data_IF_623453585354
#
_entry.id   IF_623453585354
#
_cell.length_a   1.000
_cell.length_b   1.000
_cell.length_c   1.000
_cell.angle_alpha   90.00
_cell.angle_beta   90.00
_cell.angle_gamma   90.00
#
_symmetry.space_group_name_H-M   'P 1'
#
loop_
_entity.id
_entity.type
_entity.pdbx_description
1 polymer ?
#
# COMPACT_ATOMS: atom_id res chain seq x y z
N UNK A 1 -19.21 8.13 7.45
CA UNK A 1 -18.91 9.04 6.24
C UNK A 1 -19.68 9.61 5.42
N UNK A 2 -19.73 10.98 5.02
CA UNK A 2 -20.20 11.39 4.10
C UNK A 2 -19.94 11.87 2.83
N UNK A 3 -18.58 12.06 3.01
CA UNK A 3 -17.63 12.53 1.55
C UNK A 3 -16.14 12.42 1.75
N UNK A 4 -15.63 11.36 1.28
CA UNK A 4 -14.54 11.15 1.53
C UNK A 4 -13.04 11.98 0.48
N UNK A 5 -12.34 12.48 1.29
CA UNK A 5 -10.74 12.42 0.23
C UNK A 5 -9.68 11.44 0.21
N UNK A 6 -9.36 10.89 -1.16
CA UNK A 6 -8.35 9.92 -1.22
C UNK A 6 -7.30 10.50 -1.70
N UNK A 7 -6.12 11.00 -0.71
CA UNK A 7 -4.79 11.44 -0.97
C UNK A 7 -3.89 10.37 -1.56
N UNK A 8 -3.42 10.74 -2.70
CA UNK A 8 -2.61 9.03 -3.57
C UNK A 8 -3.67 8.21 -4.21
N UNK A 9 -4.95 8.94 -4.54
CA UNK A 9 -5.94 8.39 -5.27
C UNK A 9 -5.67 7.27 -6.52
N UNK A 10 -4.39 8.07 -7.45
CA UNK A 10 -3.69 7.29 -8.43
C UNK A 10 -2.85 6.08 -8.46
N UNK A 11 -2.43 5.66 -7.14
CA UNK A 11 -1.87 4.87 -6.78
C UNK A 11 -2.81 3.67 -6.68
N UNK A 12 -1.81 2.25 -6.29
CA UNK A 12 -3.07 1.00 -6.72
C UNK A 12 -4.02 0.73 -5.49
N UNK A 13 -3.81 0.99 -4.43
CA UNK A 13 -4.33 1.29 -3.11
C UNK A 13 -5.72 1.94 -3.29
N UNK A 14 -4.98 3.56 -3.52
CA UNK A 14 -6.25 4.67 -3.43
C UNK A 14 -6.78 4.26 -4.90
N UNK A 15 -6.69 3.59 -6.04
CA UNK A 15 -7.59 3.08 -7.16
C UNK A 15 -8.80 2.13 -6.21
N UNK A 16 -8.51 1.04 -5.89
CA UNK A 16 -9.54 0.63 -5.25
C UNK A 16 -10.18 0.78 -4.08
N UNK A 17 -9.83 1.73 -3.38
CA UNK A 17 -10.33 2.63 -2.47
C UNK A 17 -11.10 3.26 -2.88
N UNK A 18 -11.14 3.77 -4.52
CA UNK A 18 -12.27 4.64 -4.88
C UNK A 18 -13.45 4.42 -5.68
N UNK A 19 -13.18 3.10 -6.14
CA UNK A 19 -14.29 2.44 -6.79
C UNK A 19 -15.10 1.43 -5.79
N UNK A 20 -14.08 1.13 -4.80
CA UNK A 20 -15.41 1.04 -3.76
C UNK A 20 -15.91 1.77 -2.77
N UNK A 21 -15.88 2.85 -2.67
CA UNK A 21 -16.37 3.87 -2.59
C UNK A 21 -17.75 4.57 -3.74
N UNK A 22 -17.23 4.37 -4.73
CA UNK A 22 -18.31 4.53 -6.04
C UNK A 22 -19.37 2.82 -5.84
N UNK A 23 -18.71 1.81 -5.57
CA UNK A 23 -19.71 0.85 -5.43
C UNK A 23 -20.78 1.30 -4.29
N UNK A 24 -20.62 1.68 -3.40
CA UNK A 24 -21.29 1.85 -2.24
C UNK A 24 -22.15 3.42 -2.01
N UNK A 25 -21.84 4.05 -3.38
CA UNK A 25 -22.79 5.43 -3.47
C UNK A 25 -22.31 6.26 -2.62
N UNK A 26 -20.98 6.05 -2.10
CA UNK A 26 -20.09 7.49 -1.20
C UNK A 26 -19.58 8.62 -1.78
N UNK A 27 -19.82 9.59 -1.75
CA UNK A 27 -19.42 10.67 -2.65
C UNK A 27 -17.51 10.72 -2.40
N UNK A 28 -17.02 11.01 -3.33
CA UNK A 28 -15.41 11.24 -3.02
C UNK A 28 -14.50 12.12 -4.09
N UNK A 29 -13.58 12.78 -3.49
CA UNK A 29 -12.46 13.02 -4.55
C UNK A 29 -11.61 12.65 -4.30
N UNK A 30 -10.77 12.12 -5.65
CA UNK A 30 -9.71 11.61 -5.85
C UNK A 30 -9.02 12.75 -6.05
N UNK A 31 -8.05 12.35 -5.15
CA UNK A 31 -6.55 13.59 -5.27
C UNK A 31 -5.47 12.56 -5.67
N UNK A 32 -4.64 13.50 -6.74
CA UNK A 32 -3.42 12.85 -7.24
C UNK A 32 -2.43 14.05 -7.78
N UNK A 33 -1.40 14.39 -8.65
CA UNK A 33 -0.81 14.81 -9.59
C UNK A 33 -1.00 15.15 -10.93
N UNK A 34 -1.49 14.07 -10.86
CA UNK A 34 -1.54 14.00 -12.57
C UNK A 34 -2.99 13.42 -13.23
N UNK A 35 -3.29 14.23 -13.49
CA UNK A 35 -5.08 14.99 -14.06
C UNK A 35 -5.46 13.72 -14.69
N UNK A 36 -4.82 13.56 -15.85
CA UNK A 36 -5.13 12.18 -16.80
C UNK A 36 -5.30 10.86 -16.20
N UNK A 37 -4.31 10.50 -15.42
CA UNK A 37 -4.78 8.91 -14.59
C UNK A 37 -5.75 9.53 -13.41
N UNK A 38 -6.51 10.27 -13.01
CA UNK A 38 -7.38 10.22 -12.13
C UNK A 38 -8.50 10.48 -12.98
N UNK A 39 -8.53 11.12 -14.06
CA UNK A 39 -9.91 10.97 -15.22
C UNK A 39 -9.92 9.84 -15.80
N UNK A 40 -8.89 9.18 -16.33
CA UNK A 40 -8.90 7.87 -16.82
C UNK A 40 -10.01 6.72 -15.64
N UNK A 41 -8.94 6.95 -14.15
CA UNK A 41 -9.34 6.08 -13.24
C UNK A 41 -11.20 6.28 -13.02
N UNK A 42 -11.29 7.45 -12.67
CA UNK A 42 -12.11 8.06 -11.77
C UNK A 42 -13.67 8.80 -13.00
N UNK A 43 -13.00 9.64 -13.56
CA UNK A 43 -13.75 10.47 -14.10
C UNK A 43 -14.99 10.12 -15.03
N UNK A 44 -15.75 8.90 -15.29
CA UNK A 44 -16.52 8.27 -15.29
C UNK A 44 -17.50 7.87 -14.31
N UNK A 45 -17.00 7.97 -12.88
CA UNK A 45 -17.71 7.28 -11.78
C UNK A 45 -18.54 8.25 -10.97
N UNK A 46 -19.84 8.05 -11.05
CA UNK A 46 -21.29 8.80 -11.03
C UNK A 46 -20.82 9.81 -9.39
N UNK A 47 -19.81 9.10 -8.51
CA UNK A 47 -19.63 9.54 -7.28
C UNK A 47 -18.13 10.25 -7.11
N UNK A 48 -17.51 10.48 -8.32
CA UNK A 48 -16.11 10.99 -7.81
C UNK A 48 -16.22 12.18 -8.40
N UNK A 49 -15.40 12.83 -7.82
CA UNK A 49 -14.81 14.38 -8.22
C UNK A 49 -12.79 14.33 -8.15
N UNK A 50 -12.49 14.32 -9.03
CA UNK A 50 -11.39 14.63 -9.64
C UNK A 50 -11.13 15.81 -9.50
N UNK A 51 -9.99 16.17 -8.36
CA UNK A 51 -8.91 16.73 -8.39
C UNK A 51 -7.54 16.71 -8.24
N UNK A 52 -7.14 17.24 -9.61
CA UNK A 52 -5.49 17.46 -9.45
C UNK A 52 -4.58 18.28 -8.61
N UNK A 53 -3.82 18.07 -7.42
CA UNK A 53 -3.34 18.54 -6.65
C UNK A 53 -2.02 17.90 -6.11
N UNK A 54 -0.94 18.95 -6.14
CA UNK A 54 -0.13 18.61 -5.42
C UNK A 54 0.17 18.31 -3.78
N UNK A 55 0.03 17.16 -3.31
CA UNK A 55 0.23 17.14 -1.73
C UNK A 55 1.34 17.40 -1.13
N UNK A 56 2.64 18.46 -1.74
CA UNK A 56 3.86 18.51 -1.07
C UNK A 56 3.38 20.58 -0.70
N UNK A 57 2.47 20.48 -1.88
CA UNK A 57 1.94 22.25 -1.38
C UNK A 57 1.09 22.58 -0.58
N UNK A 58 1.19 23.25 0.70
CA UNK A 58 -0.03 23.30 1.27
C UNK A 58 -1.80 23.93 0.84
N UNK A 59 -1.54 24.79 -0.33
CA UNK A 59 -2.62 25.25 -1.22
C UNK A 59 -3.30 23.74 -1.53
N UNK A 60 -2.29 23.17 -2.82
CA UNK A 60 -3.11 21.84 -3.17
C UNK A 60 -3.40 21.16 -1.96
N UNK A 61 -2.86 20.72 -0.79
CA UNK A 61 -3.35 19.92 -0.10
C UNK A 61 -4.75 20.20 0.84
N UNK A 62 -4.63 21.69 0.90
CA UNK A 62 -6.47 22.71 1.29
C UNK A 62 -7.26 22.70 0.47
N UNK A 63 -7.14 22.76 -0.57
CA UNK A 63 -7.97 22.68 -2.27
C UNK A 63 -8.49 21.45 -1.79
N UNK A 64 -7.56 20.25 -1.43
CA UNK A 64 -7.94 19.11 -1.53
C UNK A 64 -8.68 18.58 -0.32
N UNK A 65 -8.51 18.93 0.93
CA UNK A 65 -9.42 18.91 2.31
C UNK A 65 -10.58 19.26 2.24
N UNK A 66 -10.78 20.47 1.76
CA UNK A 66 -12.10 21.27 1.61
C UNK A 66 -13.65 20.92 1.14
N UNK A 67 -14.21 20.50 2.69
CA UNK A 67 -15.65 20.19 2.48
C UNK A 67 -15.98 18.49 2.04
N UNK A 68 -14.62 17.73 3.55
CA UNK A 68 -14.45 16.69 2.96
C UNK A 68 -15.29 16.21 4.84
N UNK A 69 -15.58 15.18 4.88
CA UNK A 69 -15.50 14.59 6.36
C UNK A 69 -14.54 13.59 6.71
N UNK A 70 -13.90 13.01 5.47
CA UNK A 70 -12.76 12.05 6.36
C UNK A 70 -11.94 11.75 5.21
N UNK A 71 -10.28 11.73 5.09
CA UNK A 71 -9.37 11.64 4.66
C UNK A 71 -8.78 10.43 4.54
N UNK A 72 -8.93 9.47 3.45
CA UNK A 72 -7.89 8.87 3.39
C UNK A 72 -6.74 8.46 2.47
N UNK A 73 -5.76 8.37 3.60
CA UNK A 73 -4.47 8.74 3.30
C UNK A 73 -3.46 7.60 2.53
N UNK A 74 -3.37 7.11 1.08
CA UNK A 74 -2.82 6.60 0.46
C UNK A 74 -1.21 6.76 -0.47
N UNK A 75 -1.03 7.84 0.04
CA UNK A 75 0.10 8.76 -0.48
C UNK A 75 1.51 7.50 -0.59
N UNK A 76 2.15 7.09 -1.38
CA UNK A 76 3.38 6.66 -1.91
C UNK A 76 4.36 7.17 -3.01
N UNK A 77 5.28 7.28 -2.42
CA UNK A 77 6.63 8.08 -2.93
C UNK A 77 7.51 7.01 -3.27
N UNK A 78 8.50 7.36 -4.18
CA UNK A 78 9.51 6.31 -4.54
C UNK A 78 10.77 6.04 -3.23
N UNK A 79 11.28 4.93 -3.87
CA UNK A 79 12.40 4.69 -2.79
C UNK A 79 13.63 5.54 -2.24
N UNK A 80 14.13 6.27 -3.44
CA UNK A 80 14.78 7.43 -3.28
C UNK A 80 14.15 8.69 -2.75
N UNK A 81 12.44 8.93 -2.28
CA UNK A 81 12.07 9.93 -2.08
C UNK A 81 11.24 9.61 -0.16
N UNK A 82 12.13 8.74 0.29
CA UNK A 82 11.06 7.96 1.28
C UNK A 82 11.40 9.21 2.69
N UNK A 83 12.29 10.11 2.54
CA UNK A 83 12.44 11.35 3.43
C UNK A 83 11.37 12.52 3.50
N UNK A 84 10.15 12.15 2.47
CA UNK A 84 9.13 12.73 1.71
C UNK A 84 8.08 12.56 3.02
N UNK A 85 7.88 11.65 3.17
CA UNK A 85 6.81 10.79 4.80
C UNK A 85 6.33 11.46 5.11
N UNK A 86 7.22 11.88 6.21
CA UNK A 86 6.66 12.51 7.40
C UNK A 86 6.58 14.40 7.54
N UNK A 87 7.11 14.89 5.94
CA UNK A 87 7.04 15.82 5.55
C UNK A 87 5.56 16.04 4.91
N UNK A 88 5.24 14.99 3.85
CA UNK A 88 3.58 15.19 2.95
C UNK A 88 2.53 15.17 4.04
N UNK A 89 2.84 14.10 5.10
CA UNK A 89 1.58 13.50 6.57
C UNK A 89 1.63 14.82 7.20
N UNK A 90 2.53 15.89 7.33
CA UNK A 90 2.33 17.20 8.64
C UNK A 90 1.19 18.18 7.11
N UNK A 91 1.16 18.17 6.19
CA UNK A 91 0.84 19.19 5.65
C UNK A 91 -0.29 18.76 5.27
N UNK A 92 -0.72 17.21 4.79
CA UNK A 92 -1.57 16.57 4.80
C UNK A 92 -2.88 16.71 6.07
N UNK A 93 -1.94 16.75 7.06
CA UNK A 93 -2.57 16.81 8.67
C UNK A 93 -3.15 18.23 8.84
N UNK A 94 -2.54 19.22 8.76
CA UNK A 94 -2.55 20.81 8.29
C UNK A 94 -3.52 21.46 7.75
N UNK A 95 -3.46 20.47 6.47
CA UNK A 95 -4.69 20.99 6.03
C UNK A 95 -6.00 20.55 5.88
N UNK A 96 -6.07 19.24 6.46
CA UNK A 96 -7.39 18.51 7.26
C UNK A 96 -7.72 19.26 8.54
N UNK A 97 -7.15 19.99 9.34
CA UNK A 97 -7.58 20.67 10.78
C UNK A 97 -8.09 21.83 10.07
N UNK A 98 -7.52 22.43 9.15
CA UNK A 98 -7.20 23.81 8.76
C UNK A 98 -9.33 23.64 7.95
N UNK A 99 -9.49 22.60 7.61
CA UNK A 99 -10.63 22.52 7.05
C UNK A 99 -12.12 21.92 7.41
N UNK A 100 -11.28 21.17 8.92
CA UNK A 100 -12.68 20.35 9.48
C UNK A 100 -12.38 19.46 9.65
N UNK A 101 -11.84 18.34 8.67
CA UNK A 101 -11.98 16.80 9.05
C UNK A 101 -12.18 16.51 9.78
N UNK A 102 -13.02 15.60 10.28
CA UNK A 102 -13.41 14.66 11.39
C UNK A 102 -13.00 13.72 11.64
N UNK A 103 -12.10 13.16 9.96
CA UNK A 103 -11.50 11.56 10.03
C UNK A 103 -10.23 11.22 9.43
N UNK A 104 -9.26 11.24 9.92
CA UNK A 104 -7.93 10.64 8.87
C UNK A 104 -7.71 9.09 9.14
N UNK A 105 -7.63 8.69 8.26
CA UNK A 105 -7.10 7.20 7.76
C UNK A 105 -5.68 7.09 6.80
N UNK A 106 -4.63 6.65 7.74
CA UNK A 106 -3.29 6.14 6.94
C UNK A 106 -3.71 4.56 6.55
N UNK A 107 -3.20 4.32 5.53
CA UNK A 107 -2.62 3.30 4.92
C UNK A 107 -1.28 3.03 4.76
N UNK A 108 -0.80 2.37 5.68
CA UNK A 108 0.81 2.22 5.55
C UNK A 108 1.25 0.60 5.03
N UNK A 109 3.11 0.65 4.89
CA UNK A 109 2.93 -0.70 5.08
C UNK A 109 3.51 -1.50 6.06
N UNK A 110 4.19 -2.32 6.55
CA UNK A 110 4.96 -3.31 7.46
C UNK A 110 6.45 -2.36 8.01
N UNK A 111 6.83 -1.74 7.22
CA UNK A 111 8.31 -1.25 7.71
C UNK A 111 8.31 -0.31 8.60
N UNK A 112 7.34 0.01 9.51
CA UNK A 112 7.61 0.55 11.05
C UNK A 112 7.85 -0.38 12.25
N UNK A 113 7.62 -1.80 12.09
CA UNK A 113 7.52 -3.05 12.83
C UNK A 113 9.25 -3.50 12.72
N UNK A 114 9.82 -3.30 12.17
CA UNK A 114 11.77 -3.92 11.80
C UNK A 114 11.36 -5.30 12.15
N UNK A 115 12.32 -5.55 12.00
CA UNK A 115 12.50 -7.09 12.49
C UNK A 115 11.28 -8.06 13.64
N UNK A 116 10.78 -8.71 12.68
CA UNK A 116 9.87 -9.30 13.97
C UNK A 116 10.29 -10.20 14.42
N UNK A 117 9.37 -10.22 16.14
CA UNK A 117 9.55 -11.14 17.10
C UNK A 117 9.16 -12.29 17.72
N UNK A 118 8.05 -11.98 16.62
CA UNK A 118 7.23 -13.48 16.84
C UNK A 118 6.92 -13.98 15.33
N UNK A 119 6.19 -15.04 15.17
CA UNK A 119 5.87 -15.85 14.10
C UNK A 119 5.14 -15.31 12.94
N UNK A 120 3.76 -14.50 13.51
CA UNK A 120 2.56 -13.44 12.96
C UNK A 120 2.75 -12.34 13.85
N UNK A 121 2.76 -10.77 13.56
CA UNK A 121 2.84 -9.40 13.81
C UNK A 121 1.64 -9.14 14.37
N UNK A 122 1.05 -9.17 15.76
CA UNK A 122 -0.21 -8.44 16.13
C UNK A 122 0.26 -6.44 15.71
N UNK A 123 -1.11 -6.22 16.04
CA UNK A 123 -0.95 -4.47 16.37
C UNK A 123 0.00 -4.19 17.48
N UNK A 124 -0.33 -4.95 18.40
CA UNK A 124 0.42 -4.87 19.84
C UNK A 124 2.04 -5.10 19.24
N UNK A 125 2.46 -5.75 18.78
CA UNK A 125 3.80 -5.93 18.11
C UNK A 125 4.89 -4.70 18.21
N UNK A 126 5.78 -4.68 18.79
CA UNK A 126 6.65 -2.92 19.19
C UNK A 126 7.18 -2.68 17.55
N UNK A 127 6.98 -1.58 17.57
CA UNK A 127 7.67 -0.91 16.49
C UNK A 127 8.85 -0.44 16.84
N UNK A 128 10.11 -1.22 16.04
CA UNK A 128 11.54 -0.87 16.52
C UNK A 128 11.93 -1.37 14.62
N UNK A 129 11.98 -0.28 14.00
CA UNK A 129 12.72 -0.54 12.75
C UNK A 129 14.25 -0.11 13.06
N UNK A 130 15.15 -1.30 12.10
CA UNK A 130 16.03 -0.77 11.67
C UNK A 130 16.80 -0.01 10.73
N UNK A 131 15.87 0.41 10.05
CA UNK A 131 16.36 0.66 8.78
C UNK A 131 15.92 1.97 8.87
N UNK A 132 16.29 3.12 8.33
CA UNK A 132 15.87 4.38 7.69
C UNK A 132 14.61 4.46 7.41
N UNK A 133 14.67 3.80 6.26
CA UNK A 133 13.04 3.88 5.60
C UNK A 133 11.66 3.63 6.88
N UNK A 134 12.02 2.77 7.21
CA UNK A 134 11.71 1.95 8.51
C UNK A 134 10.70 3.18 9.36
N UNK A 135 12.18 4.05 9.83
CA UNK A 135 12.22 5.08 11.09
C UNK A 135 11.12 6.23 10.23
N UNK A 136 11.24 6.35 9.26
CA UNK A 136 10.48 7.60 8.62
C UNK A 136 9.74 6.94 8.66
N UNK A 137 8.64 6.14 8.26
CA UNK A 137 7.14 5.12 8.01
C UNK A 137 6.80 5.13 9.51
N UNK A 138 7.28 4.79 10.84
CA UNK A 138 7.09 5.18 11.51
C UNK A 138 6.72 6.33 12.68
N UNK A 139 7.72 7.45 11.91
CA UNK A 139 7.85 8.54 12.24
C UNK A 139 6.43 9.30 11.59
N UNK A 140 5.65 8.82 10.30
CA UNK A 140 4.24 9.54 9.97
C UNK A 140 3.57 8.95 10.76
N UNK A 141 3.39 7.27 10.85
CA UNK A 141 2.70 6.90 12.08
C UNK A 141 2.02 7.57 13.38
N UNK A 142 3.62 7.95 13.70
CA UNK A 142 3.58 8.53 15.47
C UNK A 142 3.19 9.75 15.07
N UNK A 143 3.54 11.10 14.14
CA UNK A 143 2.61 11.97 13.61
C UNK A 143 1.12 12.00 13.58
N UNK A 144 0.48 10.63 13.48
CA UNK A 144 -0.82 10.54 13.10
C UNK A 144 -1.41 10.18 14.32
N UNK A 145 -0.95 9.64 14.74
CA UNK A 145 -0.96 8.91 16.38
C UNK A 145 -1.22 10.69 17.20
N UNK A 146 -0.03 10.61 17.20
CA UNK A 146 -0.13 12.46 18.23
C UNK A 146 -1.35 13.30 17.98
N UNK A 147 -1.92 13.40 16.72
CA UNK A 147 -2.54 14.21 16.03
C UNK A 147 -3.83 13.84 16.76
N UNK A 148 -4.52 12.20 16.69
CA UNK A 148 -5.33 11.65 17.54
C UNK A 148 -5.77 12.26 19.12
N UNK A 149 -4.56 12.38 19.52
CA UNK A 149 -4.34 12.01 20.92
C UNK A 149 -4.77 13.81 21.43
N UNK A 150 -4.28 14.57 20.40
CA UNK A 150 -4.50 15.94 20.54
C UNK A 150 -6.25 16.47 20.10
N UNK A 151 -6.65 15.20 19.73
CA UNK A 151 -8.07 15.87 19.43
C UNK A 151 -8.51 16.06 18.00
N UNK A 152 -7.33 16.28 17.36
CA UNK A 152 -7.45 17.51 15.89
C UNK A 152 -8.79 16.15 15.25
N UNK A 153 -8.67 14.85 14.85
CA UNK A 153 -9.65 14.23 14.44
C UNK A 153 -9.32 12.92 14.82
N UNK A 154 -10.51 11.91 14.33
CA UNK A 154 -10.48 10.21 14.91
C UNK A 154 -9.50 9.96 13.79
N UNK A 155 -8.60 9.48 14.30
CA UNK A 155 -7.19 8.71 14.06
C UNK A 155 -7.43 7.32 13.58
N UNK A 156 -7.25 7.00 12.20
CA UNK A 156 -6.74 4.93 12.06
C UNK A 156 -5.81 4.81 11.43
N UNK A 157 -4.74 3.77 11.59
CA UNK A 157 -3.88 3.51 10.82
C UNK A 157 -4.00 1.82 10.04
N UNK A 158 -4.30 1.42 8.75
CA UNK A 158 -4.16 0.25 8.32
C UNK A 158 -2.96 0.17 7.76
N UNK A 159 -2.37 -1.40 8.00
CA UNK A 159 -0.66 -1.92 7.64
C UNK A 159 -1.47 -2.97 6.43
N UNK A 160 -0.38 -3.13 5.60
CA UNK A 160 -0.88 -3.93 4.67
C UNK A 160 0.87 -4.55 4.36
N UNK A 161 0.65 -5.60 3.58
CA UNK A 161 2.27 -6.96 3.51
C UNK A 161 2.29 -6.15 1.93
N UNK A 162 3.68 -6.62 1.31
CA UNK A 162 3.49 -6.40 -0.11
C UNK A 162 2.25 -6.82 -0.64
N UNK A 163 2.11 -6.29 -2.09
CA UNK A 163 0.97 -6.55 -2.46
C UNK A 163 1.41 -6.74 -4.28
N UNK A 164 0.19 -7.09 -4.80
CA UNK A 164 0.69 -7.37 -6.06
C UNK A 164 -0.96 -7.48 -6.72
N UNK A 165 -1.30 -7.29 -7.97
CA UNK A 165 -2.72 -7.05 -8.85
C UNK A 165 -2.23 -6.01 -9.86
N UNK A 166 -3.38 -5.88 -10.58
CA UNK A 166 -3.56 -4.63 -11.69
C UNK A 166 -3.58 -3.53 -10.80
N UNK A 167 -2.68 -2.60 -11.87
CA UNK A 167 -2.09 -0.92 -11.11
C UNK A 167 -1.31 -0.93 -10.24
N UNK A 168 -0.14 -2.34 -10.33
CA UNK A 168 0.48 -2.63 -8.77
C UNK A 168 1.97 -2.65 -9.37
N UNK A 169 2.35 -1.45 -10.56
CA UNK A 169 2.99 -1.36 -11.75
C UNK A 169 4.20 -1.81 -10.83
N UNK A 170 4.50 -0.79 -9.33
CA UNK A 170 5.60 -0.30 -8.52
C UNK A 170 5.85 -1.41 -7.53
N UNK A 171 5.08 -2.75 -7.93
CA UNK A 171 4.92 -3.99 -6.60
C UNK A 171 6.24 -4.80 -7.35
N UNK A 172 7.05 -4.90 -5.91
CA UNK A 172 7.88 -6.27 -5.86
C UNK A 172 7.73 -7.30 -6.83
N UNK A 173 6.65 -7.66 -7.00
CA UNK A 173 6.24 -8.57 -7.56
C UNK A 173 6.10 -8.55 -9.33
N UNK A 174 5.41 -7.33 -9.35
CA UNK A 174 5.32 -6.89 -10.71
C UNK A 174 6.24 -7.33 -12.02
N UNK A 175 7.96 -6.66 -12.06
CA UNK A 175 8.64 -7.70 -12.78
C UNK A 175 8.99 -9.03 -12.94
N UNK A 176 8.62 -10.09 -12.10
CA UNK A 176 8.00 -11.66 -12.08
C UNK A 176 7.03 -11.45 -13.20
N UNK A 177 5.63 -11.09 -12.90
CA UNK A 177 4.85 -11.32 -13.62
C UNK A 177 5.05 -11.01 -15.56
N UNK A 178 5.36 -9.73 -15.25
CA UNK A 178 6.15 -9.31 -16.58
C UNK A 178 7.08 -10.05 -17.44
N UNK A 179 8.16 -10.95 -16.49
CA UNK A 179 9.05 -11.71 -17.38
C UNK A 179 8.32 -12.85 -17.71
N UNK A 180 7.61 -12.82 -17.08
CA UNK A 180 6.64 -14.53 -17.15
C UNK A 180 5.63 -14.23 -18.28
N UNK A 181 5.31 -13.16 -18.14
CA UNK A 181 4.01 -12.82 -19.89
C UNK A 181 5.40 -13.16 -21.11
N UNK A 182 6.37 -12.63 -20.95
CA UNK A 182 7.43 -12.34 -21.94
C UNK A 182 8.26 -14.03 -22.36
N UNK A 183 8.30 -15.03 -21.05
CA UNK A 183 8.97 -16.27 -21.58
C UNK A 183 10.28 -15.61 -20.91
N UNK A 184 10.78 -14.58 -20.23
CA UNK A 184 11.98 -14.15 -19.91
C UNK A 184 12.48 -14.78 -18.38
N UNK A 185 13.68 -14.41 -17.53
CA UNK A 185 13.83 -14.60 -16.65
C UNK A 185 13.99 -13.51 -16.02
N UNK A 186 12.74 -13.64 -14.56
CA UNK A 186 12.76 -12.48 -13.58
C UNK A 186 14.13 -11.98 -12.45
N UNK A 187 14.24 -11.31 -12.05
CA UNK A 187 15.08 -10.74 -11.49
C UNK A 187 14.31 -10.77 -9.70
N UNK A 188 14.97 -11.16 -8.99
CA UNK A 188 14.28 -11.30 -7.90
C UNK A 188 15.16 -10.56 -6.58
N UNK A 189 14.78 -9.55 -5.55
CA UNK A 189 15.61 -9.16 -4.88
C UNK A 189 15.69 -10.06 -3.63
N UNK A 190 16.55 -10.72 -2.95
CA UNK A 190 16.35 -11.66 -1.60
C UNK A 190 16.38 -12.66 -1.96
N UNK A 191 16.40 -13.57 -0.48
CA UNK A 191 16.57 -14.95 -0.65
C UNK A 191 14.91 -15.62 -1.09
N UNK A 192 14.61 -17.19 -2.33
CA UNK A 192 13.29 -17.45 -2.26
C UNK A 192 12.69 -18.23 -1.75
N UNK A 193 13.37 -18.24 -0.48
CA UNK A 193 13.05 -19.80 0.70
C UNK A 193 12.38 -19.11 1.70
N UNK A 194 12.15 -18.21 1.79
CA UNK A 194 11.80 -17.39 2.94
C UNK A 194 10.23 -17.43 2.67
N UNK A 195 9.26 -17.54 4.19
CA UNK A 195 7.83 -17.34 3.75
C UNK A 195 7.89 -15.84 3.68
N UNK A 196 6.84 -15.35 2.66
CA UNK A 196 6.34 -14.04 2.65
C UNK A 196 4.57 -14.20 2.17
N UNK A 197 4.67 -12.53 2.72
CA UNK A 197 3.12 -12.78 2.62
C UNK A 197 2.34 -11.58 1.76
N UNK A 198 1.38 -11.80 0.15
CA UNK A 198 1.24 -10.84 -0.45
C UNK A 198 -0.38 -10.96 -0.92
N UNK A 199 -0.60 -9.19 -0.31
CA UNK A 199 -2.20 -9.01 -0.52
C UNK A 199 -2.14 -8.85 -1.99
N UNK A 200 -3.44 -9.55 -2.44
CA UNK A 200 -3.69 -9.06 -3.72
C UNK A 200 -5.29 -7.78 -3.77
N UNK A 201 -4.24 -6.86 -4.77
CA UNK A 201 -4.73 -5.46 -4.05
C UNK A 201 -5.98 -4.96 -4.18
N UNK A 202 -6.86 -5.70 -5.16
CA UNK A 202 -8.41 -5.29 -5.23
C UNK A 202 -8.86 -5.40 -3.85
N UNK A 203 -8.84 -6.54 -3.29
CA UNK A 203 -9.22 -6.53 -1.41
C UNK A 203 -8.90 -5.59 -0.96
N UNK A 204 -8.00 -4.85 -0.97
CA UNK A 204 -7.69 -3.98 -0.01
C UNK A 204 -8.99 -2.82 0.45
N UNK A 205 -10.05 -2.27 -0.82
CA UNK A 205 -10.65 -1.57 -1.20
C UNK A 205 -11.60 -1.94 -0.15
N UNK A 206 -12.52 -2.77 -0.36
CA UNK A 206 -13.55 -3.31 0.54
C UNK A 206 -13.32 -3.51 1.89
N UNK A 207 -11.88 -3.77 2.48
CA UNK A 207 -12.01 -3.53 3.71
C UNK A 207 -11.36 -2.29 4.29
N UNK A 208 -10.68 -1.30 3.39
CA UNK A 208 -10.18 -0.10 4.17
C UNK A 208 -11.28 0.95 4.02
N UNK A 209 -12.69 0.72 3.24
CA UNK A 209 -13.80 1.45 2.85
C UNK A 209 -14.90 1.23 4.35
N UNK A 210 -14.76 -0.24 4.27
CA UNK A 210 -15.58 -0.64 5.75
C UNK A 210 -14.68 -0.62 6.98
N UNK A 211 -13.74 0.08 7.14
CA UNK A 211 -12.93 0.35 8.40
C UNK A 211 -13.09 1.66 8.61
N UNK A 212 -13.17 2.52 7.31
CA UNK A 212 -13.18 4.43 7.47
C UNK A 212 -14.58 4.44 7.58
N UNK A 213 -15.34 3.64 7.10
CA UNK A 213 -17.21 4.03 7.26
C UNK A 213 -17.59 3.53 8.90
N UNK A 214 -17.05 2.68 9.37
CA UNK A 214 -17.41 2.59 11.28
C UNK A 214 -16.79 3.64 11.98
N UNK A 215 -17.01 4.28 13.01
CA UNK A 215 -16.75 5.16 13.93
C UNK A 215 -15.74 3.91 15.08
N UNK A 216 -16.29 3.19 15.09
CA UNK A 216 -15.70 2.22 16.55
C UNK A 216 -14.53 1.70 15.59
N UNK A 217 -14.13 1.90 14.90
CA UNK A 217 -12.49 1.59 14.03
C UNK A 217 -11.64 2.50 14.50
N UNK A 218 -12.16 3.42 14.71
CA UNK A 218 -11.18 5.03 15.25
C UNK A 218 -10.08 4.81 15.84
N UNK A 219 -9.15 5.01 16.33
CA UNK A 219 -8.55 5.43 17.64
C UNK A 219 -7.66 3.83 17.61
N UNK A 220 -7.52 3.76 16.37
CA UNK A 220 -6.63 2.17 16.31
C UNK A 220 -5.82 2.10 15.28
N UNK A 221 -4.89 1.06 15.23
CA UNK A 221 -4.38 0.31 13.94
C UNK A 221 -4.80 -1.37 14.05
N UNK A 222 -4.98 -1.41 12.34
CA UNK A 222 -5.38 -2.39 12.14
C UNK A 222 -4.46 -3.20 10.86
N UNK A 223 -3.93 -4.58 11.08
CA UNK A 223 -3.41 -5.09 9.95
C UNK A 223 -4.28 -5.81 9.60
N UNK A 224 -4.42 -5.66 7.85
CA UNK A 224 -5.01 -6.55 6.90
C UNK A 224 -3.92 -7.79 6.29
N UNK A 225 -3.52 -8.59 6.48
CA UNK A 225 -3.03 -9.84 5.92
C UNK A 225 -3.32 -10.57 4.55
N UNK A 226 -2.35 -10.66 3.58
CA UNK A 226 -2.50 -11.52 2.53
C UNK A 226 -3.36 -13.17 2.40
N UNK A 227 -3.22 -13.45 1.63
CA UNK A 227 -4.07 -14.78 1.75
C UNK A 227 -3.81 -15.71 2.37
N UNK A 228 -2.86 -16.12 2.28
CA UNK A 228 -1.87 -16.84 3.56
C UNK A 228 -0.12 -16.38 3.22
N UNK A 229 0.41 -17.53 4.16
CA UNK A 229 2.00 -17.72 3.98
C UNK A 229 2.33 -18.01 2.95
N UNK A 230 3.13 -18.04 2.13
CA UNK A 230 3.97 -18.68 0.70
C UNK A 230 5.30 -18.31 0.40
N UNK A 231 5.92 -19.29 0.13
CA UNK A 231 7.32 -18.77 0.20
C UNK A 231 7.58 -17.79 -1.33
N UNK A 232 8.28 -17.56 -1.32
CA UNK A 232 8.43 -16.77 -2.42
C UNK A 232 9.16 -17.78 -3.67
N UNK A 233 9.97 -18.54 -3.38
CA UNK A 233 9.70 -19.45 -4.78
C UNK A 233 8.63 -20.01 -5.58
N UNK A 234 7.98 -20.87 -3.90
CA UNK A 234 6.43 -20.99 -4.45
C UNK A 234 5.54 -19.82 -5.42
N UNK A 235 5.62 -18.53 -4.86
CA UNK A 235 4.84 -17.53 -5.07
C UNK A 235 5.66 -17.52 -6.52
N UNK A 236 6.70 -17.43 -7.44
CA UNK A 236 7.30 -17.35 -9.02
C UNK A 236 6.43 -18.35 -9.46
N UNK A 237 6.72 -19.55 -8.89
CA UNK A 237 6.52 -20.35 -9.59
C UNK A 237 5.04 -20.81 -10.31
N UNK A 238 4.05 -20.47 -9.33
CA UNK A 238 2.63 -20.48 -9.79
C UNK A 238 2.49 -18.72 -10.18
N UNK A 239 2.96 -17.96 -11.12
CA UNK A 239 2.77 -16.88 -11.60
C UNK A 239 3.75 -17.53 -12.90
N UNK A 240 4.57 -17.88 -13.07
CA UNK A 240 5.17 -18.59 -14.39
C UNK A 240 4.41 -19.51 -14.99
N UNK A 241 3.63 -20.67 -13.88
CA UNK A 241 2.91 -21.81 -14.24
C UNK A 241 1.18 -21.29 -14.75
N UNK A 242 0.82 -20.20 -14.38
CA UNK A 242 -0.86 -19.25 -14.84
C UNK A 242 -0.22 -18.66 -15.88
N UNK A 243 1.02 -18.35 -16.57
CA UNK A 243 1.55 -17.77 -17.78
C UNK A 243 1.86 -19.13 -18.86
N UNK A 244 1.56 -19.99 -18.86
CA UNK A 244 1.78 -21.03 -19.64
C UNK A 244 3.30 -21.70 -19.43
N UNK A 245 4.33 -20.81 -18.51
CA UNK A 245 5.83 -20.72 -19.02
C UNK A 245 6.66 -21.74 -17.76
N UNK A 246 7.65 -21.80 -17.80
CA UNK A 246 8.56 -23.29 -16.99
C UNK A 246 9.36 -21.72 -16.46
N UNK A 247 9.45 -21.70 -14.97
CA UNK A 247 9.96 -20.60 -13.78
C UNK A 247 11.44 -20.80 -14.34
N UNK A 248 12.07 -19.29 -14.62
CA UNK A 248 13.22 -18.60 -15.01
C UNK A 248 13.44 -17.40 -14.31
N UNK A 249 14.18 -17.60 -13.12
CA UNK A 249 14.39 -16.59 -12.08
C UNK A 249 15.77 -16.66 -11.42
N UNK A 250 16.19 -14.94 -11.46
CA UNK A 250 17.81 -14.78 -10.85
C UNK A 250 17.62 -14.32 -9.54
N UNK A 251 18.14 -14.23 -8.33
CA UNK A 251 17.90 -13.52 -7.32
C UNK A 251 19.57 -12.61 -7.33
N UNK A 252 19.14 -11.72 -6.36
CA UNK A 252 20.68 -10.53 -5.93
C UNK A 252 20.62 -10.39 -4.63
N UNK A 253 21.43 -10.60 -4.03
CA UNK A 253 21.61 -10.67 -2.70
C UNK A 253 22.39 -9.42 -2.17
N UNK A 254 22.65 -9.04 -1.11
CA UNK A 254 23.19 -7.90 -0.55
C UNK A 254 24.93 -7.56 -0.77
N UNK A 255 25.60 -8.46 -1.50
CA UNK A 255 26.44 -7.76 -2.20
C UNK A 255 26.68 -7.13 -3.75
N UNK A 256 25.90 -8.21 -4.07
CA UNK A 256 25.04 -7.37 -5.85
C UNK A 256 24.39 -6.39 -6.02
N UNK A 257 23.66 -6.52 -4.78
CA UNK A 257 23.00 -4.92 -4.66
C UNK A 257 23.78 -3.67 -4.13
N UNK A 258 24.77 -3.78 -3.36
CA UNK A 258 25.88 -2.76 -3.32
C UNK A 258 26.83 -2.81 -4.82
N UNK A 259 27.06 -3.83 -5.13
CA UNK A 259 27.90 -3.34 -6.48
C UNK A 259 26.87 -2.87 -7.52
N UNK A 260 25.78 -3.46 -7.43
CA UNK A 260 24.92 -2.39 -8.83
C UNK A 260 24.35 -1.22 -8.04
N UNK A 261 24.42 -0.50 -6.67
CA UNK A 261 24.50 0.49 -6.00
C UNK A 261 25.22 1.43 -6.88
N UNK A 262 26.46 1.22 -6.87
CA UNK A 262 27.30 1.94 -7.97
C UNK A 262 26.38 2.78 -9.23
N UNK A 263 26.02 2.11 -10.38
CA UNK A 263 25.70 2.63 -11.06
C UNK A 263 24.18 2.68 -11.01
N UNK A 264 23.46 2.49 -9.79
CA UNK A 264 21.84 2.74 -9.91
C UNK A 264 21.57 3.08 -8.61
N UNK A 265 20.93 4.50 -8.55
CA UNK A 265 20.57 5.12 -7.13
C UNK A 265 19.26 4.40 -6.84
N UNK A 266 18.64 3.34 -7.42
CA UNK A 266 17.39 2.50 -6.72
C UNK A 266 17.88 1.34 -6.12
N UNK A 267 19.07 0.62 -6.69
CA UNK A 267 20.20 -0.79 -6.24
C UNK A 267 20.50 0.06 -5.21
N UNK A 268 20.96 1.18 -4.91
CA UNK A 268 21.74 1.60 -3.22
C UNK A 268 20.82 1.98 -2.61
N UNK A 269 19.71 1.77 -2.70
CA UNK A 269 18.66 1.91 -1.32
C UNK A 269 18.02 0.31 -0.83
N UNK A 270 18.16 -0.33 -1.95
CA UNK A 270 17.56 -1.91 -1.69
C UNK A 270 18.34 -2.59 -0.51
N UNK A 271 19.73 -2.64 -0.07
CA UNK A 271 20.16 -3.51 0.83
C UNK A 271 19.85 -2.88 2.15
N UNK A 272 19.36 -2.00 2.45
CA UNK A 272 19.14 -1.26 4.20
C UNK A 272 17.38 -2.10 4.50
N UNK A 273 17.11 -2.84 3.09
CA UNK A 273 15.44 -3.75 3.05
C UNK A 273 15.28 -4.70 2.86
N UNK A 274 16.65 -5.18 2.98
CA UNK A 274 16.61 -6.45 2.06
C UNK A 274 16.22 -7.56 3.67
N UNK A 275 16.05 -7.19 4.62
CA UNK A 275 16.44 -7.88 6.10
C UNK A 275 14.55 -8.23 6.01
N UNK A 276 13.61 -7.51 5.19
CA UNK A 276 12.07 -7.94 4.76
C UNK A 276 12.19 -9.02 3.98
N UNK A 277 13.03 -8.93 3.20
CA UNK A 277 13.25 -10.60 2.71
C UNK A 277 13.98 -11.40 3.00
N UNK A 278 14.66 -11.45 3.70
CA UNK A 278 15.52 -12.52 4.91
C UNK A 278 14.72 -12.58 6.22
N UNK A 279 13.99 -11.76 6.46
CA UNK A 279 12.92 -12.29 7.93
C UNK A 279 11.63 -11.60 7.69
N UNK A 280 10.24 -11.67 6.62
CA UNK A 280 9.73 -11.04 6.27
C UNK A 280 8.75 -10.94 7.53
N UNK A 281 7.90 -9.48 7.60
CA UNK A 281 6.58 -9.51 8.62
C UNK A 281 5.17 -10.43 8.27
N UNK A 282 5.20 -11.06 8.74
CA UNK A 282 3.79 -11.77 8.40
C UNK A 282 2.83 -11.55 9.24
N UNK A 283 1.66 -10.85 8.84
CA UNK A 283 0.74 -10.14 9.93
C UNK A 283 0.24 -11.07 10.16
N UNK A 284 -0.67 -10.30 11.54
CA UNK A 284 -1.51 -11.10 12.04
C UNK A 284 -2.86 -10.11 12.07
N UNK A 285 -4.10 -10.47 11.31
CA UNK A 285 -5.00 -9.90 11.18
C UNK A 285 -6.42 -10.39 11.79
N UNK A 286 -6.31 -11.08 13.11
CA UNK A 286 -7.24 -11.66 13.96
C UNK A 286 -8.40 -10.71 14.33
N UNK A 287 -8.04 -9.32 14.81
CA UNK A 287 -8.59 -8.63 15.11
C UNK A 287 -9.29 -7.87 14.27
N UNK A 288 -8.64 -7.51 13.14
CA UNK A 288 -9.78 -7.21 12.17
C UNK A 288 -10.80 -8.21 11.79
N UNK A 289 -10.47 -9.38 11.37
CA UNK A 289 -11.29 -10.24 10.94
C UNK A 289 -12.20 -10.60 11.81
N UNK A 290 -12.45 -10.36 13.26
CA UNK A 290 -13.60 -10.29 14.40
C UNK A 290 -14.00 -9.31 14.47
N UNK A 291 -13.69 -8.12 14.04
CA UNK A 291 -14.19 -6.84 13.98
C UNK A 291 -15.19 -6.62 13.12
N UNK A 292 -15.03 -7.43 11.77
CA UNK A 292 -15.24 -6.86 10.54
C UNK A 292 -16.46 -8.60 10.29
N UNK A 293 -16.31 -9.36 11.25
CA UNK A 293 -17.01 -10.49 10.96
C UNK A 293 -16.56 -11.45 9.49
N UNK A 294 -15.17 -10.73 9.15
CA UNK A 294 -14.80 -11.67 8.02
C UNK A 294 -13.79 -10.63 7.14
N UNK A 295 -13.26 -10.82 6.41
CA UNK A 295 -12.73 -9.99 5.53
C UNK A 295 -12.07 -11.05 4.10
N UNK A 296 -12.79 -10.33 2.86
CA UNK A 296 -11.87 -11.55 1.61
C UNK A 296 -10.73 -11.48 1.90
N UNK A 297 -10.19 -12.27 1.05
CA UNK A 297 -9.27 -12.68 0.65
C UNK A 297 -9.18 -13.81 -0.54
N UNK A 298 -8.56 -12.88 -1.98
CA UNK A 298 -8.56 -13.49 -2.83
C UNK A 298 -7.13 -14.75 -2.92
N UNK A 299 -7.60 -15.79 -3.17
CA UNK A 299 -6.57 -16.91 -3.79
C UNK A 299 -5.41 -16.29 -4.58
N UNK A 300 -4.37 -17.20 -4.01
CA UNK A 300 -2.77 -16.62 -4.98
C UNK A 300 -3.53 -17.06 -6.34
N UNK A 301 -3.63 -17.94 -6.66
CA UNK A 301 -4.54 -18.90 -8.14
C UNK A 301 -4.99 -17.79 -8.75
N UNK A 302 -5.86 -17.74 -8.36
CA UNK A 302 -6.67 -16.56 -8.90
C UNK A 302 -6.63 -15.13 -8.36
N UNK A 303 -5.68 -14.30 -8.07
CA UNK A 303 -4.95 -13.37 -7.98
C UNK A 303 -4.17 -13.27 -8.98
N UNK A 304 -3.06 -14.26 -9.36
CA UNK A 304 -2.05 -14.41 -9.92
C UNK A 304 -3.24 -14.69 -11.37
N UNK A 305 -3.77 -15.69 -11.65
CA UNK A 305 -4.58 -15.27 -13.09
C UNK A 305 -5.33 -13.85 -13.53
N UNK A 306 -5.96 -13.33 -12.61
CA UNK A 306 -6.42 -12.16 -12.77
C UNK A 306 -5.82 -11.32 -13.23
N UNK A 307 -4.12 -10.98 -11.99
CA UNK A 307 -3.34 -10.16 -12.70
C UNK A 307 -3.11 -10.11 -13.95
N UNK A 308 -2.41 -11.68 -14.13
CA UNK A 308 -2.21 -11.77 -16.02
C UNK A 308 -2.96 -11.20 -16.96
N UNK A 309 -3.72 -11.69 -17.27
CA UNK A 309 -5.48 -11.29 -17.64
C UNK A 309 -5.20 -9.95 -17.60
N UNK A 310 -5.04 -8.95 -16.85
CA UNK A 310 -5.16 -7.63 -16.60
C UNK A 310 -4.05 -7.30 -17.21
N UNK A 311 -2.78 -7.66 -17.36
CA UNK A 311 -1.48 -7.05 -17.59
C UNK A 311 -1.96 -7.16 -19.52
N UNK A 312 -2.31 -8.62 -19.49
CA UNK A 312 -2.54 -8.76 -21.20
C UNK A 312 -3.80 -7.84 -22.14
N UNK A 313 -4.15 -7.18 -21.29
CA UNK A 313 -5.24 -6.16 -21.94
C UNK A 313 -4.60 -4.78 -21.89
N UNK A 314 -3.63 -4.83 -20.55
CA UNK A 314 -2.72 -3.43 -21.07
C UNK A 314 -1.30 -3.39 -21.01
N UNK A 315 -0.91 -3.99 -22.23
CA UNK A 315 0.43 -4.33 -22.14
C UNK A 315 1.22 -2.69 -21.93
N UNK A 316 2.22 -2.38 -21.38
CA UNK A 316 3.39 -1.25 -20.93
C UNK A 316 4.03 -0.76 -22.30
#
# INVERSE_FOLDING_TARGET
MNKAAIFGAGGPIGRFVGLELDRRGIPFRAVGRTASKLTDAFGKLPHAEVVAADLSDAGGAAQAARGVDTIIYTLGVTYTEFPLYPKLMRVAMDAAASAGVARFLLVTGVYSYGVPQTQRVAETHPRNPVAVKGQLRKEQEDLLMAAGERGLFKTMIVRLPDFYGPYADTSLANPVFRAALAGKTANWIGPVSTLHEFLFVPDAGPVIVELASRDDCYGEAWNFAGADAITTLAFIQKIYQAAGRQPKFRTAGRTMLRVLGWFNPLMRELPEMLYLQETPVLLDDEKLRSKLGGAHKTTYDDGIRQTLEWMRRHPS
#
